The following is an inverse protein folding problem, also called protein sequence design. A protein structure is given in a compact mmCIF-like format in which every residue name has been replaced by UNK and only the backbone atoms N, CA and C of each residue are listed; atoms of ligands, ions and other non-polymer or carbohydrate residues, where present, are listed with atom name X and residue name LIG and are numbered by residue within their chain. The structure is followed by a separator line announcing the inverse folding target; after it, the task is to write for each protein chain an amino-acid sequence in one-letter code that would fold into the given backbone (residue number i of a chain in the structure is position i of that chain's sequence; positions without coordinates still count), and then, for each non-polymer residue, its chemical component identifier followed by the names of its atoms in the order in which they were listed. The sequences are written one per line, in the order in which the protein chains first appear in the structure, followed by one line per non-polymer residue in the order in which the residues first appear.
data_IF_793606545214
#
_entry.id   IF_793606545214
#
_cell.length_a   1.000
_cell.length_b   1.000
_cell.length_c   1.000
_cell.angle_alpha   90.00
_cell.angle_beta   90.00
_cell.angle_gamma   90.00
#
_symmetry.space_group_name_H-M   'P 1'
#
loop_
_entity.id
_entity.type
_entity.pdbx_description
1 polymer ?
#
# COMPACT_ATOMS: atom_id res chain seq x y z
N UNK A 1 44.71 32.32 -78.81
CA UNK A 1 43.50 32.61 -79.66
C UNK A 1 42.24 32.51 -79.07
N UNK A 2 41.56 32.93 -79.18
CA UNK A 2 40.43 33.20 -78.42
C UNK A 2 39.56 32.44 -77.34
N UNK A 3 39.14 33.20 -75.91
CA UNK A 3 38.06 33.80 -75.46
C UNK A 3 36.95 32.65 -75.36
N UNK A 4 36.77 32.48 -74.25
CA UNK A 4 35.24 33.36 -73.19
C UNK A 4 34.14 32.73 -73.32
N UNK A 5 33.39 33.22 -72.90
CA UNK A 5 32.39 32.97 -71.73
C UNK A 5 30.96 33.04 -71.87
N UNK A 6 30.49 32.89 -70.34
CA UNK A 6 29.54 32.69 -69.51
C UNK A 6 28.62 31.70 -69.34
N UNK A 7 27.63 31.80 -68.37
CA UNK A 7 26.71 30.93 -67.80
C UNK A 7 26.58 30.69 -66.36
N UNK A 8 26.28 31.77 -65.39
CA UNK A 8 26.05 32.25 -64.03
C UNK A 8 25.42 31.22 -62.95
N UNK A 9 25.69 30.08 -61.96
CA UNK A 9 24.50 29.89 -61.51
C UNK A 9 25.56 29.34 -59.86
N UNK A 10 26.34 30.81 -59.42
CA UNK A 10 26.72 31.10 -57.96
C UNK A 10 26.03 30.86 -57.17
N UNK A 11 26.17 29.68 -56.20
CA UNK A 11 25.26 29.87 -55.21
C UNK A 11 26.28 29.64 -54.33
N UNK A 12 26.81 30.65 -53.70
CA UNK A 12 28.28 30.47 -52.71
C UNK A 12 26.91 30.10 -51.71
N UNK A 13 26.85 29.23 -51.14
CA UNK A 13 26.46 28.89 -49.31
C UNK A 13 27.57 29.66 -48.50
N UNK A 14 27.78 31.13 -48.10
CA UNK A 14 27.99 31.91 -47.00
C UNK A 14 27.63 30.67 -45.88
N UNK A 15 28.12 29.63 -45.55
CA UNK A 15 28.37 29.31 -44.29
C UNK A 15 28.47 31.21 -42.87
N UNK A 16 27.57 31.75 -43.11
CA UNK A 16 27.83 32.77 -42.01
C UNK A 16 27.31 32.26 -40.61
N UNK A 17 28.82 32.48 -39.80
CA UNK A 17 28.14 32.13 -38.06
C UNK A 17 26.96 32.69 -37.38
N UNK A 18 26.12 32.57 -38.25
CA UNK A 18 24.95 33.09 -37.16
C UNK A 18 23.32 32.12 -37.33
N UNK A 19 23.73 31.20 -37.64
CA UNK A 19 23.00 29.57 -37.12
C UNK A 19 22.82 29.09 -35.76
N UNK A 20 23.99 29.44 -35.30
CA UNK A 20 23.95 29.51 -33.47
C UNK A 20 23.02 30.85 -32.95
N UNK A 21 21.66 30.36 -33.10
CA UNK A 21 20.89 31.47 -31.92
C UNK A 21 19.55 30.83 -31.68
N UNK A 22 18.74 30.42 -32.56
CA UNK A 22 17.31 29.55 -32.66
C UNK A 22 17.41 28.42 -31.58
N UNK A 23 18.62 27.53 -32.37
CA UNK A 23 18.71 26.02 -31.83
C UNK A 23 19.26 26.16 -30.80
N UNK A 24 20.10 27.11 -30.16
CA UNK A 24 20.28 27.03 -28.18
C UNK A 24 19.35 27.89 -27.45
N UNK A 25 18.69 28.65 -28.13
CA UNK A 25 17.04 29.13 -27.43
C UNK A 25 16.12 27.96 -27.33
N UNK A 26 16.40 26.99 -28.51
CA UNK A 26 15.14 25.89 -28.64
C UNK A 26 15.71 24.86 -27.49
N UNK A 27 16.76 24.86 -27.03
CA UNK A 27 17.46 23.57 -26.27
C UNK A 27 17.51 23.92 -24.77
N UNK A 28 18.03 25.25 -24.65
CA UNK A 28 17.38 25.98 -23.40
C UNK A 28 15.90 25.78 -23.18
N UNK A 29 15.11 26.26 -24.17
CA UNK A 29 13.98 25.92 -23.67
C UNK A 29 13.20 24.55 -23.55
N UNK A 30 13.65 23.89 -24.45
CA UNK A 30 13.22 22.23 -24.02
C UNK A 30 13.63 22.13 -23.17
N UNK A 31 14.97 22.16 -22.36
CA UNK A 31 15.05 21.65 -21.17
C UNK A 31 14.60 22.40 -19.73
N UNK A 32 14.22 23.98 -20.15
CA UNK A 32 13.70 24.49 -18.90
C UNK A 32 12.48 24.70 -19.22
N UNK A 33 11.80 24.03 -20.23
CA UNK A 33 9.77 23.63 -20.01
C UNK A 33 9.71 22.43 -19.37
N UNK A 34 10.40 21.36 -19.47
CA UNK A 34 10.72 19.75 -18.41
C UNK A 34 10.73 20.15 -16.83
N UNK A 35 11.95 21.41 -16.60
CA UNK A 35 12.32 21.50 -15.24
C UNK A 35 11.36 22.29 -14.78
N UNK A 36 10.99 23.35 -15.08
CA UNK A 36 9.84 24.57 -14.48
C UNK A 36 7.87 23.22 -14.68
N UNK A 37 8.15 22.94 -15.67
CA UNK A 37 6.68 22.25 -15.20
C UNK A 37 7.03 20.92 -14.14
N UNK A 38 8.56 19.85 -14.74
CA UNK A 38 8.41 18.99 -13.28
C UNK A 38 8.42 19.56 -12.02
N UNK A 39 8.89 20.69 -11.68
CA UNK A 39 9.18 21.38 -10.48
C UNK A 39 7.30 21.64 -10.43
N UNK A 40 7.17 22.10 -10.47
CA UNK A 40 5.40 22.97 -10.83
C UNK A 40 4.61 21.39 -10.79
N UNK A 41 4.77 20.52 -10.82
CA UNK A 41 3.78 19.34 -10.57
C UNK A 41 4.66 18.06 -9.31
N UNK A 42 5.92 18.32 -9.26
CA UNK A 42 6.14 17.92 -8.02
C UNK A 42 5.60 18.23 -6.91
N UNK A 43 5.65 19.42 -6.93
CA UNK A 43 5.06 21.07 -5.73
C UNK A 43 3.58 20.85 -5.50
N UNK A 44 2.37 20.69 -6.90
CA UNK A 44 1.42 19.73 -6.72
C UNK A 44 1.15 18.37 -6.23
N UNK A 45 2.16 17.54 -6.75
CA UNK A 45 1.81 16.18 -6.32
C UNK A 45 2.26 16.32 -4.45
N UNK A 46 3.27 17.12 -3.83
CA UNK A 46 3.32 16.79 -2.51
C UNK A 46 2.29 17.18 -1.57
N UNK A 47 1.44 18.87 -2.24
CA UNK A 47 0.61 19.26 -1.56
C UNK A 47 -0.41 18.25 -1.68
N UNK A 48 -0.52 17.80 -2.86
CA UNK A 48 -1.86 16.56 -2.72
C UNK A 48 -1.73 15.41 -1.80
N UNK A 49 -0.32 15.24 -1.82
CA UNK A 49 -0.24 14.09 -0.83
C UNK A 49 -0.14 14.43 0.87
N UNK A 50 0.48 15.75 0.88
CA UNK A 50 0.26 16.55 2.33
C UNK A 50 -1.35 16.59 2.49
N UNK A 51 -1.71 16.54 1.55
CA UNK A 51 -3.48 16.53 2.26
C UNK A 51 -4.05 15.41 2.64
N UNK A 52 -3.20 14.20 2.19
CA UNK A 52 -3.62 12.48 2.21
C UNK A 52 -3.02 12.41 3.56
N UNK A 53 -2.46 13.23 4.37
CA UNK A 53 -1.02 12.76 5.29
C UNK A 53 -1.56 12.48 6.46
N UNK A 54 -3.02 12.46 6.38
CA UNK A 54 -3.37 11.73 8.18
C UNK A 54 -3.68 10.31 8.77
N UNK A 55 -3.82 10.03 7.36
CA UNK A 55 -4.63 8.18 7.99
C UNK A 55 -2.90 7.06 7.38
N UNK A 56 -2.18 7.48 6.46
CA UNK A 56 -1.55 6.47 5.43
C UNK A 56 0.16 6.29 6.10
N UNK A 57 0.78 5.96 7.13
CA UNK A 57 1.66 5.64 7.17
C UNK A 57 1.67 4.54 7.93
N UNK A 58 0.18 3.93 8.36
CA UNK A 58 0.47 2.98 9.65
C UNK A 58 -0.14 1.38 8.47
N UNK A 59 -0.35 1.29 6.88
CA UNK A 59 -0.21 0.38 6.22
C UNK A 59 -0.62 1.09 5.34
N UNK A 60 0.32 0.97 3.64
CA UNK A 60 -0.79 1.56 2.22
C UNK A 60 -1.32 0.41 2.19
N UNK A 61 -2.75 0.84 1.31
CA UNK A 61 -3.04 -0.37 0.62
C UNK A 61 -3.12 -0.57 -0.32
N UNK A 62 -3.16 -1.69 -0.93
CA UNK A 62 -2.87 -2.17 -2.63
C UNK A 62 -3.63 -1.19 -3.39
N UNK A 63 -4.45 -0.37 -3.34
CA UNK A 63 -5.18 0.83 -4.05
C UNK A 63 -4.10 1.76 -4.05
N UNK A 64 -3.61 2.08 -2.87
CA UNK A 64 -2.80 3.48 -2.77
C UNK A 64 -1.40 3.25 -3.87
N UNK A 65 -0.92 2.10 -3.86
CA UNK A 65 -0.01 1.93 -4.06
C UNK A 65 0.53 1.35 -5.76
N UNK A 66 -0.80 0.88 -6.34
CA UNK A 66 -1.26 1.31 -7.69
C UNK A 66 -1.65 2.90 -7.86
N UNK A 67 -2.16 3.24 -7.54
CA UNK A 67 -2.20 4.79 -7.53
C UNK A 67 -1.00 5.32 -8.00
N UNK A 68 0.13 5.28 -6.94
CA UNK A 68 1.47 6.12 -7.05
C UNK A 68 1.75 5.66 -8.44
N UNK A 69 2.12 4.34 -8.84
CA UNK A 69 2.51 3.69 -9.96
C UNK A 69 2.44 4.35 -10.98
N UNK A 70 0.53 4.58 -10.90
CA UNK A 70 0.25 5.40 -12.14
C UNK A 70 0.37 7.07 -12.36
N UNK A 71 0.56 7.56 -11.27
CA UNK A 71 0.41 8.88 -10.82
C UNK A 71 2.11 9.52 -11.68
N UNK A 72 3.05 8.33 -11.07
CA UNK A 72 4.68 8.36 -11.77
C UNK A 72 4.65 8.36 -13.37
N UNK A 73 3.76 7.49 -13.51
CA UNK A 73 4.00 6.98 -15.10
C UNK A 73 2.96 8.33 -15.79
N UNK A 74 2.08 8.68 -15.23
CA UNK A 74 1.28 10.17 -15.67
C UNK A 74 2.05 11.12 -15.80
N UNK A 75 3.10 11.59 -14.46
CA UNK A 75 4.16 12.50 -14.84
C UNK A 75 5.08 12.80 -15.38
N UNK A 76 5.58 11.22 -15.31
CA UNK A 76 6.61 11.03 -16.61
C UNK A 76 6.49 11.76 -18.50
N UNK A 77 4.94 11.16 -18.97
CA UNK A 77 4.18 11.53 -19.99
C UNK A 77 3.91 12.95 -20.22
N UNK A 78 3.72 14.05 -19.09
CA UNK A 78 3.67 15.33 -18.88
C UNK A 78 5.11 16.05 -19.39
N UNK A 79 5.89 15.41 -18.82
CA UNK A 79 7.46 15.93 -18.74
C UNK A 79 7.69 16.01 -19.83
N UNK A 80 7.49 15.21 -20.22
CA UNK A 80 7.79 14.44 -22.19
C UNK A 80 7.16 14.94 -23.58
N UNK A 81 6.56 15.81 -22.78
CA UNK A 81 5.94 17.09 -24.19
C UNK A 81 4.51 16.84 -23.95
N UNK A 82 3.43 15.78 -23.78
CA UNK A 82 2.30 15.40 -23.72
C UNK A 82 1.31 16.72 -23.62
N UNK A 83 0.52 17.41 -24.20
CA UNK A 83 -0.60 18.57 -23.91
C UNK A 83 -0.60 18.55 -22.39
N UNK A 84 -0.60 19.42 -21.53
CA UNK A 84 -0.64 19.84 -20.21
C UNK A 84 -1.90 19.72 -19.94
N UNK A 85 -2.54 20.00 -20.62
CA UNK A 85 -3.89 19.91 -20.10
C UNK A 85 -4.70 18.33 -19.99
N UNK A 86 -4.33 17.57 -20.88
CA UNK A 86 -4.45 16.06 -20.83
C UNK A 86 -4.08 15.34 -19.66
N UNK A 87 -2.46 15.90 -19.15
CA UNK A 87 -2.01 15.33 -17.74
C UNK A 87 -1.87 15.77 -17.05
N UNK A 88 -2.76 17.02 -17.15
CA UNK A 88 -3.32 17.35 -15.38
C UNK A 88 -5.02 16.58 -15.40
N UNK A 89 -5.45 17.02 -16.12
CA UNK A 89 -6.90 16.13 -16.47
C UNK A 89 -6.67 14.50 -15.76
N UNK A 90 -5.70 13.64 -16.32
CA UNK A 90 -5.24 12.49 -16.35
C UNK A 90 -5.37 12.19 -15.03
N UNK A 91 -3.94 13.31 -13.92
CA UNK A 91 -3.56 13.47 -12.54
C UNK A 91 -4.89 13.83 -12.24
N UNK A 92 -6.19 14.68 -12.09
CA UNK A 92 -7.14 14.74 -11.35
C UNK A 92 -8.34 13.99 -11.15
N UNK A 93 -7.68 12.98 -12.40
CA UNK A 93 -8.92 11.83 -12.14
C UNK A 93 -8.32 10.63 -11.34
N UNK A 94 -6.98 10.20 -11.54
CA UNK A 94 -6.51 9.21 -10.89
C UNK A 94 -6.71 9.55 -9.10
N UNK A 95 -6.06 10.68 -8.93
CA UNK A 95 -6.42 11.47 -7.78
C UNK A 95 -7.89 11.39 -7.14
N UNK A 96 -8.73 12.17 -8.11
CA UNK A 96 -10.44 12.42 -7.58
C UNK A 96 -10.46 10.28 -7.54
N UNK A 97 -10.35 9.46 -8.14
CA UNK A 97 -10.22 8.09 -7.76
C UNK A 97 -9.84 7.46 -6.84
N UNK A 98 -8.79 7.98 -6.30
CA UNK A 98 -8.04 7.69 -4.64
C UNK A 98 -9.00 7.84 -3.76
N UNK A 99 -9.48 9.76 -3.76
CA UNK A 99 -10.36 10.04 -3.00
C UNK A 99 -11.37 9.03 -3.08
N UNK A 100 -11.97 8.93 -4.18
CA UNK A 100 -13.32 8.40 -4.25
C UNK A 100 -13.50 6.25 -3.04
N UNK A 101 -12.36 6.07 -3.95
CA UNK A 101 -11.66 4.60 -2.96
C UNK A 101 -11.73 5.16 -1.82
N UNK A 102 -10.89 6.18 -0.87
CA UNK A 102 -10.90 6.05 0.24
C UNK A 102 -12.24 6.36 0.82
N UNK A 103 -13.19 7.37 0.21
CA UNK A 103 -14.16 7.69 0.92
C UNK A 103 -15.23 6.65 0.98
N UNK A 104 -15.22 6.08 -0.35
CA UNK A 104 -16.14 4.24 0.07
C UNK A 104 -15.63 3.55 0.82
N UNK A 105 -14.73 3.40 0.81
CA UNK A 105 -13.87 2.01 2.34
C UNK A 105 -13.92 3.15 3.28
N UNK A 106 -14.41 4.07 3.57
CA UNK A 106 -14.64 4.86 5.09
C UNK A 106 -15.95 4.85 5.39
N UNK A 107 -16.93 4.70 3.98
CA UNK A 107 -18.03 4.67 4.48
C UNK A 107 -18.82 3.44 4.33
N UNK A 108 -18.48 2.16 3.95
CA UNK A 108 -18.76 0.73 3.51
C UNK A 108 -18.83 0.07 5.15
N UNK A 109 -20.08 -0.20 5.85
CA UNK A 109 -19.84 -1.36 7.22
C UNK A 109 -18.83 -2.29 6.98
N UNK A 110 -18.14 -2.88 8.62
CA UNK A 110 -17.31 -3.72 8.04
C UNK A 110 -17.57 -4.93 7.74
N UNK A 111 -19.14 -5.58 7.53
CA UNK A 111 -19.00 -6.33 6.46
C UNK A 111 -18.48 -6.38 4.97
N UNK A 112 -19.04 -5.46 4.39
CA UNK A 112 -18.46 -5.00 3.43
C UNK A 112 -16.91 -4.45 2.92
N UNK A 113 -16.16 -4.08 4.00
CA UNK A 113 -15.05 -3.75 3.97
C UNK A 113 -13.89 -4.83 3.64
N UNK A 114 -14.18 -6.13 3.44
CA UNK A 114 -13.82 -7.09 2.66
C UNK A 114 -13.45 -7.05 1.19
N UNK A 115 -13.95 -6.08 0.60
CA UNK A 115 -14.17 -5.68 -0.45
C UNK A 115 -12.77 -4.67 -1.42
N UNK A 116 -12.59 -3.84 -0.23
CA UNK A 116 -11.35 -2.88 -0.04
C UNK A 116 -10.13 -3.24 0.53
N UNK A 117 -10.22 -4.26 1.78
CA UNK A 117 -9.26 -3.89 2.50
C UNK A 117 -9.82 -5.91 3.32
N UNK A 118 -8.81 -6.42 3.26
CA UNK A 118 -9.16 -7.95 3.40
C UNK A 118 -8.95 -8.41 5.23
N UNK A 119 -9.48 -8.58 5.60
CA UNK A 119 -9.57 -8.99 7.51
C UNK A 119 -8.10 -9.86 7.79
N UNK A 120 -8.09 -9.43 8.72
CA UNK A 120 -6.69 -9.92 9.28
C UNK A 120 -6.46 -11.28 9.25
N UNK A 121 -5.39 -12.09 8.58
CA UNK A 121 -5.68 -13.62 9.02
C UNK A 121 -4.70 -14.34 9.50
N UNK A 122 -5.20 -15.39 10.39
CA UNK A 122 -4.33 -16.16 11.56
C UNK A 122 -3.65 -17.33 10.95
N UNK A 123 -1.99 -17.15 10.91
CA UNK A 123 -1.54 -18.31 10.47
C UNK A 123 -0.88 -19.23 11.52
N UNK A 124 -0.73 -18.75 12.83
CA UNK A 124 -0.14 -19.25 13.77
C UNK A 124 -1.05 -19.24 15.19
N UNK A 125 -1.05 -19.93 16.08
CA UNK A 125 -1.80 -20.06 17.10
C UNK A 125 -1.38 -20.54 18.44
N UNK A 126 -0.93 -20.21 19.48
CA UNK A 126 -0.38 -20.59 20.54
C UNK A 126 1.00 -21.59 20.25
N UNK A 127 1.46 -21.06 19.43
CA UNK A 127 2.27 -22.15 18.72
C UNK A 127 2.44 -23.24 17.80
N UNK A 128 1.40 -23.31 17.55
CA UNK A 128 0.55 -24.30 16.20
C UNK A 128 0.50 -23.73 14.67
N UNK A 129 1.18 -24.48 13.65
CA UNK A 129 0.86 -23.63 12.71
C UNK A 129 -0.57 -23.96 12.40
N UNK A 130 -1.45 -23.23 11.78
CA UNK A 130 -2.70 -23.52 10.61
C UNK A 130 -2.30 -23.86 9.74
N UNK A 131 -1.79 -24.77 9.25
CA UNK A 131 -1.31 -25.24 7.34
C UNK A 131 -2.27 -24.77 6.55
N UNK A 132 -3.52 -25.35 7.21
CA UNK A 132 -4.38 -25.56 6.10
C UNK A 132 -5.11 -23.94 5.65
N UNK A 133 -4.99 -22.87 6.55
CA UNK A 133 -4.97 -21.23 6.55
C UNK A 133 -3.86 -20.91 5.42
N UNK A 134 -2.62 -21.40 5.60
CA UNK A 134 -1.83 -20.84 4.78
C UNK A 134 -1.58 -21.59 3.76
N UNK A 135 -2.01 -22.66 3.57
CA UNK A 135 -2.33 -22.96 1.86
C UNK A 135 -3.17 -22.37 0.79
N UNK A 136 -4.61 -22.38 1.38
CA UNK A 136 -5.64 -21.78 0.87
C UNK A 136 -5.27 -20.16 0.96
N UNK A 137 -4.52 -19.60 0.91
CA UNK A 137 -3.73 -18.23 1.27
C UNK A 137 -2.83 -18.30 0.21
N UNK A 138 -1.90 -19.23 0.10
CA UNK A 138 -0.93 -19.45 -0.99
C UNK A 138 0.88 -18.84 0.44
N UNK A 139 0.17 -18.75 1.37
CA UNK A 139 1.61 -18.76 2.08
C UNK A 139 2.77 -19.56 2.13
N UNK A 140 3.76 -19.21 1.84
CA UNK A 140 5.29 -20.16 1.99
C UNK A 140 5.33 -19.94 3.57
N UNK A 141 5.71 -21.52 3.95
CA UNK A 141 5.88 -21.47 5.55
C UNK A 141 7.77 -20.78 5.62
N UNK A 142 8.21 -21.26 4.14
CA UNK A 142 9.84 -20.27 4.09
C UNK A 142 10.21 -18.70 4.77
N UNK A 143 9.04 -18.08 3.94
CA UNK A 143 8.49 -17.05 4.59
C UNK A 143 8.11 -16.00 5.90
N UNK A 144 7.24 -17.07 6.02
CA UNK A 144 7.28 -17.30 7.61
C UNK A 144 8.09 -16.99 8.55
N UNK A 145 9.09 -18.70 8.35
CA UNK A 145 10.51 -18.21 9.06
C UNK A 145 11.29 -17.03 8.69
N UNK A 146 11.39 -16.44 7.26
CA UNK A 146 12.75 -15.82 7.41
C UNK A 146 11.80 -14.31 8.37
N UNK A 147 10.47 -14.11 8.13
CA UNK A 147 9.91 -13.00 9.01
C UNK A 147 10.35 -13.19 10.88
N UNK A 148 10.34 -14.59 11.13
CA UNK A 148 10.66 -14.95 12.65
C UNK A 148 11.69 -14.86 12.71
N UNK A 149 12.98 -14.89 11.65
CA UNK A 149 14.49 -14.74 12.20
C UNK A 149 14.64 -13.16 11.66
N UNK A 150 14.10 -12.15 11.18
CA UNK A 150 14.05 -10.70 11.10
C UNK A 150 13.59 -10.34 12.80
N UNK A 151 12.76 -10.53 13.55
CA UNK A 151 12.15 -10.56 14.85
C UNK A 151 12.84 -11.55 15.88
N UNK A 152 13.85 -12.36 15.58
CA UNK A 152 14.87 -12.57 16.49
C UNK A 152 14.21 -13.89 17.30
N UNK A 153 13.16 -14.44 16.96
CA UNK A 153 12.39 -15.45 17.47
C UNK A 153 12.59 -17.07 16.91
N UNK A 154 13.55 -17.48 17.55
CA UNK A 154 13.90 -19.10 17.39
C UNK A 154 12.96 -19.73 17.20
N UNK A 155 11.87 -19.79 19.05
CA UNK A 155 10.95 -21.01 18.83
C UNK A 155 9.39 -20.43 18.45
N UNK A 156 8.54 -21.19 17.93
CA UNK A 156 7.21 -20.98 17.66
C UNK A 156 7.09 -21.61 18.77
N UNK A 157 7.02 -21.83 20.20
CA UNK A 157 6.66 -22.09 21.09
C UNK A 157 6.57 -20.72 21.76
N UNK A 158 7.06 -19.77 21.45
CA UNK A 158 7.37 -18.65 22.25
C UNK A 158 5.94 -17.79 21.79
N UNK A 159 5.44 -17.70 20.51
CA UNK A 159 4.18 -17.11 19.57
C UNK A 159 3.36 -17.72 20.00
N UNK A 160 2.38 -16.54 20.63
CA UNK A 160 0.75 -16.95 20.62
C UNK A 160 -0.02 -16.31 19.54
N UNK A 161 0.41 -15.80 18.81
CA UNK A 161 -0.52 -15.93 17.40
C UNK A 161 0.39 -14.62 16.76
N UNK A 162 0.16 -15.32 15.21
CA UNK A 162 0.67 -14.24 13.56
C UNK A 162 -0.96 -13.95 12.97
N UNK A 163 -0.60 -13.06 12.84
CA UNK A 163 -1.45 -12.55 11.63
C UNK A 163 -0.61 -11.93 10.17
N UNK A 164 -1.66 -12.40 9.33
CA UNK A 164 -0.92 -11.63 7.98
C UNK A 164 -2.39 -10.34 8.07
N UNK A 165 -1.75 -9.32 7.59
CA UNK A 165 -2.54 -7.86 7.36
C UNK A 165 -2.46 -7.72 5.91
N UNK A 166 -3.82 -6.64 5.50
CA UNK A 166 -4.24 -6.73 3.83
C UNK A 166 -2.75 -6.35 3.07
N UNK A 167 -1.88 -5.91 3.57
CA UNK A 167 -1.07 -5.26 2.76
C UNK A 167 -0.01 -6.90 2.47
N UNK A 168 -0.03 -7.64 3.26
CA UNK A 168 0.59 -8.82 3.15
C UNK A 168 1.52 -9.20 4.15
N UNK A 169 2.07 -7.92 5.08
CA UNK A 169 2.91 -7.68 5.90
C UNK A 169 2.21 -8.64 7.44
N UNK A 170 3.70 -9.61 8.10
CA UNK A 170 3.11 -10.07 9.02
C UNK A 170 3.11 -9.54 10.53
N UNK A 171 2.41 -9.64 11.47
CA UNK A 171 2.27 -8.91 12.40
C UNK A 171 2.13 -10.30 13.82
N UNK A 172 2.77 -9.84 14.47
CA UNK A 172 3.28 -11.34 15.23
C UNK A 172 3.28 -10.91 16.77
N UNK A 173 2.49 -11.26 17.42
CA UNK A 173 2.36 -11.58 19.36
C UNK A 173 2.83 -12.59 19.94
N UNK A 174 4.16 -12.55 20.76
CA UNK A 174 4.73 -13.38 21.91
C UNK A 174 4.06 -13.93 23.38
N UNK A 175 3.76 -15.10 23.51
CA UNK A 175 3.11 -14.51 24.88
C UNK A 175 3.44 -14.24 26.19
N UNK A 176 4.90 -13.13 26.05
CA UNK A 176 5.52 -12.67 27.02
C UNK A 176 4.70 -11.29 27.04
N UNK A 177 4.37 -10.82 25.63
CA UNK A 177 3.79 -9.90 25.35
C UNK A 177 2.18 -9.38 25.56
N UNK A 178 1.27 -10.65 25.50
CA UNK A 178 0.17 -11.32 25.92
C UNK A 178 0.13 -11.16 27.62
N UNK A 179 0.75 -12.05 28.00
CA UNK A 179 0.82 -12.03 29.17
C UNK A 179 -0.28 -12.79 30.39
N UNK A 180 -0.20 -12.77 31.10
CA UNK A 180 -1.58 -13.19 31.84
C UNK A 180 -2.53 -11.87 32.16
N UNK A 181 -2.70 -11.24 30.90
CA UNK A 181 -3.76 -10.24 31.56
C UNK A 181 -4.79 -10.09 30.48
N UNK A 182 -6.20 -10.15 31.16
CA UNK A 182 -7.34 -10.13 30.85
C UNK A 182 -7.90 -9.10 30.05
N UNK A 183 -7.17 -8.32 29.65
CA UNK A 183 -6.79 -7.31 28.29
C UNK A 183 -6.82 -7.10 27.15
N UNK A 184 -7.19 -8.73 26.52
CA UNK A 184 -6.51 -8.67 24.75
C UNK A 184 -7.28 -8.28 23.83
N UNK A 185 -8.70 -7.05 24.17
CA UNK A 185 -9.57 -6.72 23.86
C UNK A 185 -9.78 -6.42 21.98
N UNK A 186 -8.23 -6.05 21.57
CA UNK A 186 -7.96 -5.52 20.42
C UNK A 186 -7.38 -6.89 19.41
N UNK A 187 -7.16 -8.14 20.15
CA UNK A 187 -7.04 -9.67 19.50
C UNK A 187 -7.93 -10.07 19.37
N UNK A 188 -9.55 -9.78 19.97
CA UNK A 188 -10.85 -10.41 20.23
C UNK A 188 -11.62 -9.97 19.39
N UNK A 189 -11.34 -8.69 18.77
CA UNK A 189 -11.78 -7.76 17.57
C UNK A 189 -11.72 -8.30 16.52
N UNK A 190 -10.55 -9.51 16.00
CA UNK A 190 -10.60 -10.26 15.04
C UNK A 190 -11.37 -11.25 15.16
N UNK A 191 -12.49 -11.89 14.53
CA UNK A 191 -13.23 -13.10 14.37
C UNK A 191 -12.95 -14.44 14.23
N UNK A 192 -11.64 -13.88 13.47
CA UNK A 192 -10.72 -15.51 13.34
C UNK A 192 -10.10 -15.32 14.86
N UNK A 193 -9.38 -14.75 15.66
CA UNK A 193 -8.89 -15.16 16.63
C UNK A 193 -10.11 -15.68 17.72
N UNK A 194 -10.82 -14.95 17.86
CA UNK A 194 -12.11 -15.48 18.75
C UNK A 194 -12.64 -16.76 18.53
N UNK A 195 -12.70 -16.85 17.70
CA UNK A 195 -13.13 -18.37 16.93
C UNK A 195 -12.81 -19.92 17.44
N UNK A 196 -10.90 -19.10 17.59
CA UNK A 196 -9.75 -19.86 17.90
C UNK A 196 -9.32 -19.90 19.29
N UNK A 197 -9.68 -19.09 20.24
CA UNK A 197 -10.24 -18.77 21.75
C UNK A 197 -11.57 -19.64 21.84
N UNK A 198 -12.12 -19.32 21.24
CA UNK A 198 -13.19 -20.16 21.83
C UNK A 198 -13.38 -21.61 21.25
N UNK A 199 -12.57 -22.19 20.11
CA UNK A 199 -12.70 -23.77 20.32
C UNK A 199 -11.13 -24.13 21.08
N UNK A 200 -10.03 -23.85 21.54
CA UNK A 200 -9.21 -24.03 22.49
C UNK A 200 -10.21 -23.62 24.07
N UNK A 201 -11.15 -23.09 24.28
CA UNK A 201 -11.27 -23.26 25.45
C UNK A 201 -12.77 -24.13 25.67
N UNK A 202 -13.37 -23.93 24.52
CA UNK A 202 -13.90 -25.99 24.82
C UNK A 202 -13.49 -27.17 24.58
N UNK A 203 -12.46 -27.01 24.49
CA UNK A 203 -11.68 -28.25 24.70
C UNK A 203 -10.96 -28.71 26.10
N UNK A 204 -10.27 -27.02 26.46
CA UNK A 204 -10.14 -27.35 28.07
C UNK A 204 -11.71 -27.62 28.78
N UNK A 205 -12.20 -27.53 28.28
CA UNK A 205 -13.56 -27.11 29.37
C UNK A 205 -13.56 -28.92 29.22
N UNK A 206 -13.98 -29.37 27.83
CA UNK A 206 -14.04 -30.67 27.63
C UNK A 206 -13.23 -31.50 28.96
N UNK A 207 -12.05 -31.58 28.85
CA UNK A 207 -10.49 -32.25 29.34
C UNK A 207 -10.76 -32.16 30.64
N UNK A 208 -11.45 -30.88 31.48
CA UNK A 208 -11.24 -30.46 32.48
C UNK A 208 -12.65 -30.76 33.37
N UNK A 209 -13.68 -30.81 32.70
CA UNK A 209 -15.45 -30.86 32.93
C UNK A 209 -15.62 -29.82 33.79
N UNK A 210 -15.31 -29.31 33.41
CA UNK A 210 -15.44 -27.97 34.06
C UNK A 210 -17.08 -26.74 32.88
N UNK A 211 -18.05 -27.04 33.07
CA UNK A 211 -18.86 -26.44 32.29
C UNK A 211 -19.17 -24.96 32.23
N UNK A 212 -19.28 -25.35 33.62
CA UNK A 212 -20.19 -23.77 34.12
C UNK A 212 -19.13 -22.51 34.24
N UNK A 213 -18.24 -22.75 34.07
CA UNK A 213 -17.16 -21.56 34.23
C UNK A 213 -17.00 -21.10 32.76
N UNK A 214 -17.09 -21.69 31.33
CA UNK A 214 -17.18 -21.14 30.25
C UNK A 214 -18.16 -20.23 29.89
N UNK A 215 -19.51 -20.83 30.52
CA UNK A 215 -20.72 -19.85 30.24
C UNK A 215 -20.36 -18.39 31.25
N UNK A 216 -19.96 -18.41 32.06
CA UNK A 216 -19.68 -17.11 33.19
C UNK A 216 -18.67 -16.31 32.01
N UNK A 217 -18.04 -17.01 31.47
CA UNK A 217 -16.86 -15.69 30.82
C UNK A 217 -17.46 -15.73 29.35
N UNK A 218 -18.53 -16.04 28.28
CA UNK A 218 -19.33 -15.89 27.57
C UNK A 218 -20.18 -14.42 28.05
N UNK A 219 -20.78 -14.47 28.92
CA UNK A 219 -21.62 -13.73 29.81
C UNK A 219 -21.16 -12.54 29.83
N UNK A 220 -19.63 -12.33 30.32
CA UNK A 220 -19.04 -11.33 30.69
C UNK A 220 -17.91 -10.97 29.46
N UNK A 221 -17.75 -11.44 28.14
CA UNK A 221 -17.66 -10.83 26.48
C UNK A 221 -18.76 -9.88 26.42
N UNK A 222 -19.65 -10.66 26.24
CA UNK A 222 -20.90 -10.09 25.29
C UNK A 222 -21.77 -9.01 25.80
N UNK A 223 -21.00 -9.01 27.78
CA UNK A 223 -21.62 -7.38 28.42
C UNK A 223 -20.59 -6.37 27.67
N UNK A 224 -19.10 -6.93 27.40
CA UNK A 224 -18.43 -5.90 26.79
C UNK A 224 -18.69 -5.61 25.43
N UNK A 225 -18.95 -6.46 24.98
CA UNK A 225 -19.51 -6.06 23.54
C UNK A 225 -20.76 -5.07 23.13
N UNK A 226 -21.65 -5.59 23.89
CA UNK A 226 -22.78 -4.70 23.94
C UNK A 226 -22.64 -2.87 24.06
N UNK A 227 -21.22 -2.38 24.67
CA UNK A 227 -21.05 -1.30 25.23
C UNK A 227 -20.36 -0.69 23.97
N UNK A 228 -19.79 -1.30 23.06
CA UNK A 228 -18.95 -0.66 22.02
C UNK A 228 -19.76 -0.43 20.55
N UNK A 229 -20.17 0.90 20.69
CA UNK A 229 -21.28 1.38 19.72
C UNK A 229 -20.53 2.19 18.46
#
# INVERSE_FOLDING_TARGET
MSSGSSGNNGTLIVAGPDTIQVADFYVHASILHPLVIGSIAIVVLFTSLRFFSNRSIAAMNVTDWIANVAIGSTLAGIVNGNSLARGMIGLCTILGFQYLMSFIGARLPSQHAWILSSPPIIIAFRGKLLTKVMSRHRICLGDLYAFLRQKNILDLSEIECVFIEANGSFTIYTRAQVGDRKKVDVLLQVPSYKALCDDADERIAENTGDKDGLKACDDQQNHLAGDAC
#
